data_IF_926664731431
#
_entry.id   IF_926664731431
#
_cell.length_a   1.000
_cell.length_b   1.000
_cell.length_c   1.000
_cell.angle_alpha   90.00
_cell.angle_beta   90.00
_cell.angle_gamma   90.00
#
_symmetry.space_group_name_H-M   'P 1'
#
loop_
_entity.id
_entity.type
_entity.pdbx_description
1 polymer ?
#
# COMPACT_ATOMS: atom_id res chain seq x y z
N UNK A 1 27.85 -19.09 11.53
CA UNK A 1 27.48 -18.29 10.70
C UNK A 1 26.34 -18.69 10.03
N UNK A 2 25.14 -17.64 10.42
CA UNK A 2 23.95 -18.18 9.56
C UNK A 2 24.57 -17.90 8.23
N UNK A 3 23.87 -18.70 6.89
CA UNK A 3 24.55 -19.01 5.60
C UNK A 3 23.81 -17.44 5.05
N UNK A 4 24.37 -17.06 4.22
CA UNK A 4 24.09 -15.90 3.34
C UNK A 4 22.93 -16.50 2.60
N UNK A 5 21.39 -15.03 2.15
CA UNK A 5 20.42 -15.85 1.78
C UNK A 5 21.61 -15.73 -0.25
N UNK A 6 20.70 -16.84 -0.89
CA UNK A 6 21.06 -16.87 -2.50
C UNK A 6 19.80 -16.20 -2.89
N UNK A 7 19.96 -15.38 -3.89
CA UNK A 7 19.55 -14.60 -4.58
C UNK A 7 19.16 -15.41 -6.17
N UNK A 8 17.74 -15.87 -6.44
CA UNK A 8 17.94 -16.69 -7.70
C UNK A 8 17.08 -15.64 -8.33
N UNK A 9 17.25 -15.70 -9.92
CA UNK A 9 16.17 -15.17 -10.44
C UNK A 9 14.86 -16.10 -11.36
N UNK A 10 13.60 -16.17 -10.89
CA UNK A 10 13.25 -17.34 -11.08
C UNK A 10 12.34 -16.76 -12.77
N UNK A 11 12.55 -15.96 -13.33
CA UNK A 11 11.51 -15.40 -14.12
C UNK A 11 11.85 -13.51 -14.76
N UNK A 12 12.48 -13.78 -16.38
CA UNK A 12 12.62 -12.43 -16.58
C UNK A 12 12.16 -11.77 -18.08
N UNK A 13 11.37 -10.62 -18.31
CA UNK A 13 11.01 -10.11 -19.62
C UNK A 13 11.40 -8.49 -19.72
N UNK A 14 11.02 -8.04 -20.91
CA UNK A 14 10.42 -6.38 -20.80
C UNK A 14 9.27 -6.36 -19.69
N UNK A 15 8.39 -6.83 -19.43
CA UNK A 15 7.17 -6.64 -18.51
C UNK A 15 7.57 -6.31 -17.09
N UNK A 16 8.41 -7.78 -16.75
CA UNK A 16 8.67 -7.93 -15.00
C UNK A 16 10.05 -8.60 -14.90
N UNK A 17 10.26 -9.04 -13.50
CA UNK A 17 11.32 -8.94 -12.67
C UNK A 17 11.11 -10.28 -11.57
N UNK A 18 11.04 -11.11 -11.37
CA UNK A 18 11.24 -12.36 -10.44
C UNK A 18 12.05 -12.49 -9.68
N UNK A 19 12.44 -12.62 -8.56
CA UNK A 19 13.27 -12.62 -7.87
C UNK A 19 12.90 -13.21 -6.82
N UNK A 20 13.71 -14.65 -6.37
CA UNK A 20 13.28 -15.42 -5.14
C UNK A 20 14.81 -15.42 -4.46
N UNK A 21 14.45 -14.72 -3.17
CA UNK A 21 15.71 -14.80 -1.94
C UNK A 21 15.28 -15.70 -1.09
N UNK A 22 16.04 -17.10 -0.74
CA UNK A 22 15.64 -18.09 -0.36
C UNK A 22 16.94 -18.21 0.39
N UNK A 23 17.31 -19.52 0.70
CA UNK A 23 18.42 -20.50 1.89
C UNK A 23 18.54 -20.35 3.23
N UNK A 24 17.14 -19.09 3.90
CA UNK A 24 17.08 -19.60 4.72
C UNK A 24 15.81 -20.97 5.65
N UNK A 25 16.49 -21.47 6.47
CA UNK A 25 15.74 -22.64 7.10
C UNK A 25 14.01 -22.07 7.41
N UNK A 26 13.54 -21.87 6.65
CA UNK A 26 12.05 -21.61 6.80
C UNK A 26 11.17 -22.24 6.34
N UNK A 27 10.02 -22.69 6.63
CA UNK A 27 8.93 -23.26 6.36
C UNK A 27 7.98 -22.79 5.50
N UNK A 28 8.15 -21.44 4.97
CA UNK A 28 6.94 -20.52 4.91
C UNK A 28 7.66 -19.37 3.67
N UNK A 29 7.01 -19.19 2.91
CA UNK A 29 7.43 -18.11 2.04
C UNK A 29 6.60 -16.83 1.13
N UNK A 30 7.04 -15.96 1.59
CA UNK A 30 5.89 -14.82 0.61
C UNK A 30 6.63 -14.20 -0.34
N UNK A 31 5.41 -14.64 -1.15
CA UNK A 31 5.32 -13.86 -2.69
C UNK A 31 4.73 -12.72 -2.71
N UNK A 32 5.61 -11.63 -2.73
CA UNK A 32 5.11 -10.06 -2.73
C UNK A 32 5.06 -9.53 -4.13
N UNK A 33 3.70 -8.91 -4.01
CA UNK A 33 3.50 -7.63 -5.27
C UNK A 33 3.69 -6.32 -5.45
N UNK A 34 4.74 -5.53 -5.80
CA UNK A 34 5.24 -4.45 -5.54
C UNK A 34 3.55 -3.73 -5.65
N UNK A 35 3.71 -2.46 -5.13
CA UNK A 35 2.82 -1.72 -5.15
C UNK A 35 2.84 -0.82 -6.36
N UNK A 36 2.26 0.44 -6.83
CA UNK A 36 2.20 1.34 -7.39
C UNK A 36 3.94 2.38 -7.51
N UNK A 37 4.57 2.41 -8.35
CA UNK A 37 5.97 2.90 -8.06
C UNK A 37 6.14 3.95 -8.65
N UNK A 38 6.58 5.34 -8.37
CA UNK A 38 7.12 6.44 -9.25
C UNK A 38 8.46 5.80 -9.86
N UNK A 39 9.46 5.14 -9.23
CA UNK A 39 10.55 4.97 -9.84
C UNK A 39 10.15 3.56 -10.38
N UNK A 40 11.21 3.04 -11.16
CA UNK A 40 10.91 2.26 -12.27
C UNK A 40 11.69 1.42 -12.70
N UNK A 41 13.12 1.47 -12.10
CA UNK A 41 14.54 1.20 -12.23
C UNK A 41 14.01 -0.55 -12.16
N UNK A 42 14.74 -1.33 -12.72
CA UNK A 42 14.72 -2.29 -13.36
C UNK A 42 15.22 -3.63 -12.01
N UNK A 43 16.17 -2.51 -11.70
CA UNK A 43 17.17 -3.31 -10.52
C UNK A 43 17.02 -2.49 -9.27
N UNK A 44 15.78 -2.52 -9.42
CA UNK A 44 15.12 -2.02 -7.80
C UNK A 44 14.90 -3.41 -6.59
N UNK A 45 15.16 -3.05 -5.81
CA UNK A 45 14.23 -4.34 -4.52
C UNK A 45 13.04 -4.26 -4.60
N UNK A 46 13.09 -5.51 -4.39
CA UNK A 46 11.52 -6.19 -4.30
C UNK A 46 10.93 -5.28 -3.44
N UNK A 47 9.05 -5.30 -3.36
CA UNK A 47 8.32 -4.95 -2.08
C UNK A 47 8.79 -5.71 -0.94
N UNK A 48 8.89 -4.94 -0.35
CA UNK A 48 8.95 -6.13 0.97
C UNK A 48 10.56 -6.99 0.91
N UNK A 49 11.36 -7.10 0.17
CA UNK A 49 12.20 -7.47 0.31
C UNK A 49 13.37 -7.63 1.26
N UNK A 50 13.82 -6.21 2.07
CA UNK A 50 14.90 -5.64 3.15
C UNK A 50 13.91 -6.62 4.48
N UNK A 51 12.94 -6.31 4.38
CA UNK A 51 11.85 -6.61 5.34
C UNK A 51 11.97 -7.98 5.88
N UNK A 52 11.84 -9.24 4.46
CA UNK A 52 12.03 -10.53 4.68
C UNK A 52 13.05 -11.22 4.76
N UNK A 53 14.15 -10.33 4.44
CA UNK A 53 15.44 -10.73 4.35
C UNK A 53 15.83 -10.16 6.11
N UNK A 54 15.51 -9.58 6.98
CA UNK A 54 16.03 -9.00 7.95
C UNK A 54 14.77 -10.03 8.96
N UNK A 55 13.74 -10.41 8.79
CA UNK A 55 12.81 -11.65 9.19
C UNK A 55 13.25 -13.14 9.12
N UNK A 56 14.43 -12.72 8.27
CA UNK A 56 14.98 -14.73 7.59
C UNK A 56 14.13 -15.26 6.78
N UNK A 57 12.52 -14.84 6.08
CA UNK A 57 11.93 -15.53 5.80
C UNK A 57 12.25 -15.37 4.23
N UNK A 58 12.25 -16.61 3.29
CA UNK A 58 12.45 -16.94 2.25
C UNK A 58 10.92 -16.02 1.64
N UNK A 59 11.19 -15.02 0.13
CA UNK A 59 10.76 -14.59 -0.48
C UNK A 59 11.21 -14.54 -1.67
N UNK A 60 9.36 -14.22 -2.54
CA UNK A 60 9.56 -14.27 -3.98
C UNK A 60 9.51 -12.83 -4.42
N UNK A 61 9.93 -11.85 -5.29
CA UNK A 61 9.81 -10.60 -5.23
C UNK A 61 8.73 -10.51 -6.67
N UNK A 62 7.82 -10.00 -7.09
CA UNK A 62 7.07 -9.57 -8.53
C UNK A 62 7.27 -8.40 -8.41
N UNK A 63 8.26 -7.75 -9.72
CA UNK A 63 8.81 -6.65 -10.09
C UNK A 63 8.44 -6.17 -11.17
N UNK A 64 7.36 -5.58 -11.75
CA UNK A 64 6.91 -5.07 -12.84
C UNK A 64 7.69 -3.77 -13.33
N UNK A 65 7.63 -3.76 -14.39
CA UNK A 65 8.79 -2.63 -15.07
C UNK A 65 7.73 -1.68 -15.38
N UNK A 66 6.23 -1.63 -14.92
CA UNK A 66 5.39 -0.40 -15.12
C UNK A 66 4.40 -0.60 -13.94
N UNK A 67 3.67 0.40 -14.10
CA UNK A 67 2.36 0.25 -13.46
C UNK A 67 0.65 0.16 -14.59
N UNK A 68 0.83 -1.72 -14.41
CA UNK A 68 -0.04 -2.18 -15.80
C UNK A 68 -1.17 -2.82 -14.93
N UNK A 69 -0.89 -2.73 -13.54
CA UNK A 69 -1.20 -3.44 -12.60
C UNK A 69 -1.52 -5.24 -13.21
N UNK A 70 -0.11 -5.44 -13.34
CA UNK A 70 -0.45 -7.08 -13.53
C UNK A 70 -1.03 -7.94 -14.91
N UNK A 71 -1.18 -6.63 -15.70
CA UNK A 71 -1.71 -7.19 -16.52
C UNK A 71 -0.79 -7.39 -18.24
N UNK A 72 -0.29 -8.36 -17.63
CA UNK A 72 1.16 -8.82 -18.70
C UNK A 72 0.72 -9.86 -19.25
N UNK A 73 0.86 -9.83 -20.64
CA UNK A 73 1.00 -10.93 -21.32
C UNK A 73 1.42 -12.48 -20.82
N UNK A 74 2.50 -11.91 -19.72
CA UNK A 74 3.94 -13.13 -19.60
C UNK A 74 3.56 -13.44 -18.21
N UNK A 75 2.40 -12.75 -17.64
CA UNK A 75 2.16 -13.05 -15.97
C UNK A 75 2.12 -14.58 -15.68
N UNK A 76 1.40 -15.07 -16.65
CA UNK A 76 1.30 -16.46 -16.58
C UNK A 76 2.16 -17.58 -16.48
N UNK A 77 3.23 -16.79 -17.34
CA UNK A 77 4.47 -18.01 -17.08
C UNK A 77 5.50 -17.96 -16.45
N UNK A 78 5.38 -16.58 -16.00
CA UNK A 78 6.10 -16.14 -14.36
C UNK A 78 5.58 -16.64 -13.53
N UNK A 79 4.43 -16.72 -12.46
CA UNK A 79 3.31 -17.01 -11.99
C UNK A 79 3.53 -18.62 -11.81
N UNK A 80 3.85 -19.33 -12.96
CA UNK A 80 4.05 -20.72 -13.22
C UNK A 80 5.40 -21.19 -12.69
N UNK A 81 6.54 -20.41 -13.07
CA UNK A 81 7.75 -20.51 -12.33
C UNK A 81 7.76 -20.26 -11.01
N UNK A 82 6.99 -19.02 -10.24
CA UNK A 82 7.10 -19.03 -8.73
C UNK A 82 6.29 -20.34 -8.52
N UNK A 83 5.17 -20.50 -8.62
CA UNK A 83 4.38 -21.97 -7.99
C UNK A 83 5.43 -22.97 -7.89
N UNK A 84 6.11 -22.86 -9.10
CA UNK A 84 7.52 -24.39 -8.76
C UNK A 84 8.24 -24.15 -8.11
N UNK A 85 9.00 -23.42 -7.75
CA UNK A 85 9.81 -22.66 -6.40
C UNK A 85 9.13 -22.61 -5.39
N UNK A 86 7.44 -22.57 -4.65
CA UNK A 86 7.16 -22.28 -3.96
C UNK A 86 6.24 -23.43 -3.50
N UNK A 87 6.48 -24.42 -4.47
CA UNK A 87 6.05 -25.70 -3.96
C UNK A 87 6.51 -26.62 -2.48
N UNK A 88 7.67 -26.19 -2.34
CA UNK A 88 8.26 -26.76 -1.10
C UNK A 88 7.86 -26.25 -0.22
N UNK A 89 7.02 -25.38 0.01
CA UNK A 89 6.82 -24.28 1.01
C UNK A 89 5.69 -24.99 2.06
N UNK A 90 5.20 -25.14 3.49
CA UNK A 90 4.21 -25.77 3.77
C UNK A 90 3.05 -24.37 3.70
N UNK A 91 3.21 -23.32 3.50
CA UNK A 91 2.43 -22.32 3.78
C UNK A 91 3.46 -21.01 3.05
N UNK A 92 2.59 -20.48 1.85
CA UNK A 92 2.45 -19.49 0.82
C UNK A 92 1.59 -18.29 1.29
N UNK A 93 2.42 -16.93 1.45
CA UNK A 93 1.62 -15.88 1.56
C UNK A 93 1.30 -14.67 0.57
N UNK A 94 0.62 -14.61 -0.44
CA UNK A 94 0.36 -13.58 -1.13
C UNK A 94 0.71 -12.52 -0.54
N UNK A 95 1.38 -11.56 -1.07
CA UNK A 95 1.23 -10.39 0.00
C UNK A 95 1.18 -8.56 -1.09
N UNK A 96 0.61 -7.75 -0.63
CA UNK A 96 1.10 -6.61 -1.63
C UNK A 96 0.02 -5.49 -0.67
N UNK A 97 0.37 -3.94 -1.56
CA UNK A 97 -0.16 -2.96 -0.70
C UNK A 97 -0.57 -2.13 -1.97
N UNK A 98 -1.95 -1.46 -1.93
CA UNK A 98 -2.43 -0.42 -3.26
C UNK A 98 -2.60 -1.37 -4.34
N UNK A 99 -2.08 -1.51 -5.60
CA UNK A 99 -1.72 -2.27 -6.87
C UNK A 99 -1.17 -3.44 -6.34
N UNK A 100 -0.31 -3.74 -5.54
CA UNK A 100 0.27 -4.97 -4.96
C UNK A 100 -1.11 -5.46 -4.42
N UNK A 101 -1.59 -4.77 -3.33
CA UNK A 101 -2.43 -5.73 -2.66
C UNK A 101 -3.68 -6.14 -3.71
N UNK A 102 -4.11 -5.35 -5.27
CA UNK A 102 -4.87 -6.03 -6.23
C UNK A 102 -4.18 -7.04 -6.63
N UNK A 103 -2.65 -7.07 -6.80
CA UNK A 103 -2.23 -8.50 -7.53
C UNK A 103 -1.98 -9.42 -6.99
N UNK A 104 -2.03 -9.42 -5.01
CA UNK A 104 -1.49 -10.27 -4.16
C UNK A 104 -3.39 -10.86 -3.97
N UNK A 105 -4.39 -10.44 -4.47
CA UNK A 105 -5.98 -10.40 -4.18
C UNK A 105 -6.07 -11.50 -5.28
N UNK A 106 -5.72 -10.94 -6.65
CA UNK A 106 -5.86 -11.58 -7.84
C UNK A 106 -5.60 -12.39 -8.21
N UNK A 107 -4.02 -12.73 -7.97
CA UNK A 107 -2.85 -13.74 -8.56
C UNK A 107 -2.94 -14.69 -7.50
N UNK A 108 -3.08 -14.98 -6.08
CA UNK A 108 -2.61 -15.22 -5.22
C UNK A 108 -2.58 -16.73 -5.42
N UNK A 109 -3.55 -17.44 -6.06
CA UNK A 109 -4.26 -18.84 -6.29
C UNK A 109 -3.28 -18.58 -7.43
N UNK A 110 -2.26 -18.17 -8.38
CA UNK A 110 -1.57 -18.39 -9.68
C UNK A 110 -0.41 -18.98 -9.05
N UNK A 111 0.12 -18.39 -8.21
CA UNK A 111 1.62 -18.17 -7.42
C UNK A 111 1.75 -19.71 -6.55
N UNK A 112 0.36 -20.20 -6.29
CA UNK A 112 0.22 -21.10 -5.04
C UNK A 112 0.36 -20.99 -4.03
N UNK A 113 -0.22 -19.26 -3.62
CA UNK A 113 -0.53 -18.75 -2.32
C UNK A 113 -1.55 -19.81 -1.53
N UNK A 114 -1.45 -20.07 -0.30
CA UNK A 114 -2.68 -20.18 0.75
C UNK A 114 -3.07 -19.05 1.29
N UNK A 115 -2.73 -18.00 1.33
CA UNK A 115 -3.75 -17.07 1.94
C UNK A 115 -2.79 -15.60 1.28
N UNK A 116 -3.53 -14.93 0.88
CA UNK A 116 -3.28 -13.64 0.42
C UNK A 116 -3.24 -12.29 2.01
N UNK A 117 -2.42 -11.52 2.46
CA UNK A 117 -2.62 -10.17 2.47
C UNK A 117 -2.63 -9.01 1.96
N UNK A 118 -3.37 -8.51 1.61
CA UNK A 118 -3.40 -7.87 1.04
C UNK A 118 -4.03 -6.00 1.62
N UNK A 119 -3.45 -4.97 1.49
CA UNK A 119 -3.31 -3.67 2.30
C UNK A 119 -3.89 -2.82 1.02
N UNK A 120 -5.16 -1.89 1.70
CA UNK A 120 -5.90 -1.33 0.98
C UNK A 120 -5.59 -1.77 -0.79
N UNK A 121 -6.35 -2.56 -0.88
CA UNK A 121 -6.17 -3.29 -2.17
C UNK A 121 -7.43 -2.58 -3.23
N UNK A 122 -6.96 -2.32 -4.14
CA UNK A 122 -8.04 -1.72 -5.52
C UNK A 122 -8.95 -3.12 -6.26
N UNK A 123 -10.18 -3.03 -6.45
CA UNK A 123 -10.64 -3.67 -6.88
C UNK A 123 -11.19 -3.48 -8.09
N UNK A 124 -11.56 -2.25 -8.65
CA UNK A 124 -12.38 -1.80 -9.52
C UNK A 124 -11.81 -1.00 -10.52
N UNK A 125 -11.29 -1.40 -11.42
CA UNK A 125 -10.08 -1.09 -12.46
C UNK A 125 -10.72 -1.69 -13.67
N UNK A 126 -11.19 -2.45 -14.10
CA UNK A 126 -11.79 -2.97 -15.34
C UNK A 126 -13.02 -2.64 -15.16
N UNK A 127 -13.91 -2.75 -16.35
CA UNK A 127 -15.15 -2.93 -16.86
C UNK A 127 -15.19 -4.80 -16.35
N UNK A 128 -15.64 -5.16 -15.57
CA UNK A 128 -15.92 -6.87 -15.49
C UNK A 128 -17.42 -7.00 -15.16
N UNK A 129 -18.02 -7.61 -15.90
CA UNK A 129 -19.63 -7.05 -15.81
C UNK A 129 -19.62 -8.56 -14.86
N UNK A 130 -18.78 -9.54 -15.03
CA UNK A 130 -19.17 -10.62 -14.49
C UNK A 130 -18.96 -10.82 -12.65
N UNK A 131 -17.88 -9.50 -12.09
CA UNK A 131 -18.29 -9.54 -10.79
C UNK A 131 -19.29 -8.08 -10.35
N UNK A 132 -19.69 -7.13 -11.23
CA UNK A 132 -20.39 -6.50 -11.04
C UNK A 132 -21.73 -6.04 -11.36
N UNK A 133 -22.93 -7.54 -11.47
CA UNK A 133 -23.82 -7.81 -11.69
C UNK A 133 -24.31 -6.63 -12.35
N UNK A 134 -25.56 -7.25 -13.42
CA UNK A 134 -25.27 -6.20 -14.51
C UNK A 134 -26.69 -4.67 -13.83
N UNK A 135 -25.69 -4.11 -13.47
CA UNK A 135 -25.78 -2.94 -13.24
C UNK A 135 -25.10 -1.95 -12.35
N UNK A 136 -24.29 -2.07 -11.53
CA UNK A 136 -23.07 -0.97 -10.84
C UNK A 136 -21.44 -0.86 -11.18
N UNK A 137 -21.02 -1.17 -12.53
CA UNK A 137 -19.80 -0.67 -12.55
C UNK A 137 -19.12 0.47 -11.75
N UNK A 138 -19.03 0.34 -10.66
CA UNK A 138 -18.18 1.42 -9.72
C UNK A 138 -16.82 1.42 -10.19
N UNK A 139 -16.55 2.26 -10.65
CA UNK A 139 -14.84 2.55 -10.92
C UNK A 139 -14.55 3.53 -10.60
N UNK A 140 -13.37 3.47 -9.78
CA UNK A 140 -12.78 4.46 -8.98
C UNK A 140 -12.32 5.50 -10.06
N UNK A 141 -12.61 6.58 -9.73
CA UNK A 141 -12.36 7.91 -10.81
C UNK A 141 -11.10 8.18 -10.75
N UNK A 142 -10.31 8.15 -9.52
CA UNK A 142 -8.65 8.43 -9.51
C UNK A 142 -8.12 7.76 -10.61
N UNK A 143 -8.56 6.63 -10.61
CA UNK A 143 -7.73 5.75 -11.87
C UNK A 143 -8.12 5.35 -13.29
N UNK A 144 -9.23 6.41 -13.35
CA UNK A 144 -9.51 6.01 -14.62
C UNK A 144 -8.73 6.84 -15.72
N UNK A 145 -8.05 7.82 -15.46
CA UNK A 145 -6.79 8.24 -16.66
C UNK A 145 -6.00 7.24 -16.50
N UNK A 146 -5.09 6.36 -14.96
CA UNK A 146 -4.06 5.29 -15.89
C UNK A 146 -4.80 3.95 -16.55
N UNK A 147 -6.18 3.88 -15.89
CA UNK A 147 -6.86 2.52 -16.73
C UNK A 147 -7.15 2.45 -17.87
N UNK A 148 -7.14 3.72 -18.73
CA UNK A 148 -7.95 3.71 -20.35
C UNK A 148 -6.62 2.86 -21.26
N UNK A 149 -5.17 2.79 -20.61
CA UNK A 149 -4.03 2.56 -21.54
C UNK A 149 -4.13 1.20 -21.74
N UNK A 150 -4.27 0.60 -19.99
CA UNK A 150 -4.64 -0.84 -19.98
C UNK A 150 -5.71 -1.97 -20.35
N UNK A 151 -4.79 -3.00 -21.49
CA UNK A 151 -5.66 -3.96 -21.53
C UNK A 151 -5.43 -4.86 -20.87
N UNK A 152 -6.61 -4.85 -20.32
CA UNK A 152 -7.13 -6.14 -18.85
C UNK A 152 -7.23 -7.54 -19.61
N UNK A 153 -6.31 -8.67 -19.47
CA UNK A 153 -6.24 -9.35 -19.88
C UNK A 153 -6.27 -11.02 -19.35
N UNK A 154 -6.48 -10.39 -17.86
CA UNK A 154 -6.86 -11.73 -16.50
C UNK A 154 -7.71 -11.54 -16.03
N UNK A 155 -8.78 -10.62 -16.71
CA UNK A 155 -10.28 -10.23 -15.50
C UNK A 155 -11.11 -11.07 -15.51
N UNK A 156 -10.88 -12.64 -16.28
CA UNK A 156 -12.07 -13.22 -16.60
C UNK A 156 -11.72 -14.47 -15.58
N UNK A 157 -10.44 -14.52 -14.90
CA UNK A 157 -9.77 -15.50 -14.36
C UNK A 157 -10.49 -15.53 -12.70
N UNK A 158 -10.34 -16.71 -12.26
CA UNK A 158 -11.11 -16.86 -10.75
C UNK A 158 -10.43 -17.53 -9.60
N UNK A 159 -9.23 -17.75 -10.04
CA UNK A 159 -8.11 -18.08 -9.45
C UNK A 159 -7.70 -17.39 -8.03
N UNK A 160 -8.18 -17.04 -7.04
CA UNK A 160 -8.18 -16.19 -6.12
C UNK A 160 -7.13 -17.09 -5.04
N UNK A 161 -6.30 -16.98 -4.13
CA UNK A 161 -5.66 -17.04 -2.87
C UNK A 161 -7.38 -17.69 -2.06
N UNK A 162 -7.25 -19.10 -1.28
CA UNK A 162 -8.01 -19.61 -0.62
C UNK A 162 -9.38 -18.73 0.44
N UNK A 163 -8.20 -17.57 1.18
CA UNK A 163 -8.47 -17.17 2.11
C UNK A 163 -7.23 -16.01 1.95
N UNK A 164 -8.05 -14.44 2.46
CA UNK A 164 -7.38 -12.99 2.56
C UNK A 164 -7.93 -12.69 3.57
N UNK A 165 -6.85 -11.70 4.22
CA UNK A 165 -6.98 -10.74 4.91
C UNK A 165 -6.82 -9.36 4.02
N UNK A 166 -7.64 -8.60 4.84
CA UNK A 166 -7.78 -7.39 3.78
C UNK A 166 -8.07 -6.38 4.57
N UNK A 167 -6.62 -5.55 4.56
CA UNK A 167 -6.43 -4.63 5.95
C UNK A 167 -7.17 -3.00 5.60
N UNK A 168 -7.83 -2.13 5.71
CA UNK A 168 -8.08 -0.57 4.92
C UNK A 168 -8.79 0.16 5.54
N UNK A 169 -8.49 1.04 4.96
CA UNK A 169 -9.17 2.73 6.19
C UNK A 169 -10.84 2.59 5.74
N UNK A 170 -11.90 2.15 7.07
CA UNK A 170 -12.85 2.05 6.50
C UNK A 170 -13.48 3.39 5.96
N UNK A 171 -12.90 4.92 6.38
CA UNK A 171 -13.49 5.93 5.95
C UNK A 171 -12.74 6.87 4.72
N UNK A 172 -12.11 6.08 3.94
CA UNK A 172 -11.65 6.25 2.65
C UNK A 172 -12.63 5.53 1.27
N UNK A 173 -12.00 5.74 0.29
CA UNK A 173 -12.68 4.43 -0.88
C UNK A 173 -12.56 2.93 -0.60
N UNK A 174 -11.49 2.96 -0.08
CA UNK A 174 -10.92 1.66 -0.05
C UNK A 174 -12.13 1.38 0.79
N UNK A 175 -13.23 1.06 1.26
CA UNK A 175 -14.16 0.49 1.80
C UNK A 175 -14.95 -0.28 0.90
N UNK A 176 -15.18 0.42 0.07
CA UNK A 176 -15.85 -0.10 -1.54
C UNK A 176 -15.24 -0.87 -2.41
N UNK A 177 -13.46 -1.05 -2.02
CA UNK A 177 -12.53 -1.85 -2.10
C UNK A 177 -12.89 -3.42 -1.57
N UNK A 178 -12.77 -2.94 -0.11
CA UNK A 178 -12.82 -4.02 0.60
C UNK A 178 -14.12 -4.82 0.62
N UNK A 179 -15.39 -4.32 0.24
CA UNK A 179 -16.14 -4.94 0.38
C UNK A 179 -16.87 -5.64 -0.62
N UNK A 180 -16.17 -4.91 -1.99
CA UNK A 180 -16.55 -5.78 -3.01
C UNK A 180 -15.67 -7.45 -2.68
N UNK A 181 -14.58 -7.24 -2.31
CA UNK A 181 -13.51 -8.24 -2.33
C UNK A 181 -14.42 -9.41 -1.38
N UNK A 182 -14.77 -8.94 -0.41
CA UNK A 182 -15.30 -10.10 0.53
C UNK A 182 -16.82 -10.49 0.04
N UNK A 183 -17.76 -9.48 -0.61
CA UNK A 183 -18.97 -10.34 -1.60
C UNK A 183 -18.37 -10.78 -2.66
N UNK A 184 -17.55 -11.57 -2.87
CA UNK A 184 -17.23 -12.08 -4.17
C UNK A 184 -16.17 -13.57 -3.92
N UNK A 185 -15.15 -12.94 -2.24
CA UNK A 185 -14.53 -14.42 -2.35
C UNK A 185 -14.32 -14.63 -0.66
N UNK A 186 -13.86 -15.60 -0.31
CA UNK A 186 -13.41 -15.64 1.08
C UNK A 186 -12.33 -14.78 2.04
N UNK A 187 -12.64 -13.74 2.54
CA UNK A 187 -12.15 -12.53 3.14
C UNK A 187 -12.45 -11.75 3.97
N UNK A 188 -11.38 -12.35 5.09
CA UNK A 188 -11.74 -11.22 6.75
C UNK A 188 -11.32 -9.87 6.55
N UNK A 189 -12.13 -8.82 6.68
CA UNK A 189 -11.91 -7.57 6.63
C UNK A 189 -11.20 -6.74 8.23
N UNK A 190 -10.36 -5.96 7.91
CA UNK A 190 -9.38 -5.63 9.34
C UNK A 190 -9.73 -4.45 8.96
N UNK A 191 -10.64 -3.42 9.56
CA UNK A 191 -10.64 -2.12 9.25
C UNK A 191 -9.89 -1.34 10.27
N UNK A 192 -8.89 -0.04 9.66
CA UNK A 192 -8.27 0.26 10.25
C UNK A 192 -8.16 2.32 10.13
N UNK A 193 -9.32 2.59 11.04
CA UNK A 193 -10.07 4.30 10.64
C UNK A 193 -8.65 5.21 10.99
N UNK A 194 -9.10 6.06 10.22
CA UNK A 194 -7.91 7.09 10.09
C UNK A 194 -6.69 6.57 9.29
N UNK A 195 -6.05 5.37 9.02
CA UNK A 195 -5.02 5.77 8.14
C UNK A 195 -5.00 5.82 7.61
N UNK A 196 -6.10 6.33 6.49
CA UNK A 196 -5.64 6.79 5.12
C UNK A 196 -5.40 5.87 4.10
N UNK A 197 -4.57 5.64 2.86
CA UNK A 197 -4.28 4.99 1.84
C UNK A 197 -2.74 5.30 1.24
N UNK A 198 -2.01 4.08 1.72
CA UNK A 198 -1.99 2.97 2.22
C UNK A 198 -2.33 3.02 4.06
N UNK A 199 -3.26 2.24 4.06
CA UNK A 199 -3.33 1.93 5.88
C UNK A 199 -1.81 1.14 6.64
N UNK A 200 -1.31 1.03 5.50
CA UNK A 200 0.32 0.14 6.01
C UNK A 200 1.39 1.40 7.06
N UNK A 201 1.32 2.81 6.09
CA UNK A 201 1.95 3.33 7.21
C UNK A 201 1.59 3.33 8.70
N UNK A 202 0.35 3.60 9.10
CA UNK A 202 -0.14 3.51 10.51
C UNK A 202 0.41 2.34 11.21
N UNK A 203 0.12 0.84 10.39
CA UNK A 203 0.38 -0.32 11.14
C UNK A 203 2.31 -0.48 11.26
N UNK A 204 2.61 0.37 10.57
CA UNK A 204 4.32 0.43 10.70
C UNK A 204 4.42 0.90 12.17
N UNK A 205 4.20 2.41 11.68
CA UNK A 205 4.25 3.12 12.88
C UNK A 205 4.13 2.60 14.31
N UNK A 206 2.83 2.20 14.18
CA UNK A 206 2.12 0.91 15.08
C UNK A 206 2.91 0.20 15.96
N UNK A 207 3.89 -0.42 15.24
CA UNK A 207 4.65 -1.30 15.53
C UNK A 207 3.71 -2.90 15.40
N UNK A 208 2.64 -3.05 14.70
CA UNK A 208 1.73 -4.15 14.14
C UNK A 208 2.24 -4.49 13.18
N UNK A 209 2.76 -4.02 11.92
CA UNK A 209 2.97 -4.92 10.78
C UNK A 209 3.60 -5.77 10.85
N UNK A 210 4.61 -5.70 11.60
CA UNK A 210 5.41 -7.04 11.86
C UNK A 210 5.17 -8.18 12.43
N UNK A 211 4.11 -8.11 13.99
CA UNK A 211 3.84 -9.09 14.36
C UNK A 211 2.60 -9.51 13.25
N UNK A 212 1.52 -8.98 12.82
CA UNK A 212 0.69 -9.54 11.66
C UNK A 212 1.10 -10.52 10.54
N UNK A 213 2.37 -9.74 10.06
CA UNK A 213 2.88 -10.68 8.63
C UNK A 213 3.55 -12.22 9.41
N UNK A 214 3.88 -11.94 10.91
CA UNK A 214 4.65 -13.26 11.34
C UNK A 214 3.37 -13.98 11.59
N UNK A 215 2.41 -13.57 12.27
CA UNK A 215 1.76 -14.73 12.77
C UNK A 215 0.51 -15.04 11.12
N UNK A 216 -0.10 -14.33 10.48
CA UNK A 216 -0.26 -14.99 9.25
C UNK A 216 0.49 -16.29 8.50
N UNK A 217 1.52 -15.53 8.51
CA UNK A 217 2.85 -16.67 7.72
C UNK A 217 2.80 -18.27 8.90
N UNK A 218 3.06 -18.25 9.88
CA UNK A 218 2.95 -19.32 10.76
C UNK A 218 1.66 -19.85 11.09
N UNK A 219 0.64 -19.39 10.65
CA UNK A 219 -1.02 -19.56 10.46
C UNK A 219 -1.54 -19.57 12.23
N UNK A 220 -1.42 -18.57 12.89
CA UNK A 220 -1.58 -18.46 14.18
C UNK A 220 -2.73 -17.16 13.98
N UNK A 221 -2.63 -16.03 13.22
CA UNK A 221 -2.83 -14.75 13.53
C UNK A 221 -4.94 -15.00 13.77
N UNK A 222 -5.00 -14.28 14.65
CA UNK A 222 -5.86 -13.60 15.19
C UNK A 222 -6.58 -12.63 15.11
N UNK A 223 -7.61 -12.31 13.85
CA UNK A 223 -8.38 -11.11 13.19
C UNK A 223 -9.04 -10.24 13.88
N UNK A 224 -9.81 -11.11 15.35
CA UNK A 224 -10.51 -10.50 16.05
C UNK A 224 -9.59 -9.73 17.01
N UNK A 225 -8.26 -10.26 17.69
CA UNK A 225 -7.77 -9.80 18.31
C UNK A 225 -7.13 -8.78 18.23
N UNK A 226 -6.71 -8.73 16.72
CA UNK A 226 -6.06 -7.82 16.13
C UNK A 226 -6.67 -6.27 15.61
N UNK A 227 -7.90 -6.89 15.51
CA UNK A 227 -9.28 -5.67 15.43
C UNK A 227 -8.97 -5.12 16.40
N UNK A 228 -9.22 -5.48 17.69
CA UNK A 228 -9.36 -4.64 19.34
C UNK A 228 -7.74 -3.80 19.23
N UNK A 229 -6.85 -4.23 18.61
CA UNK A 229 -5.73 -4.02 18.92
C UNK A 229 -5.32 -2.79 18.42
N UNK A 230 -6.03 -2.88 16.91
CA UNK A 230 -6.02 -1.27 16.05
C UNK A 230 -7.08 -0.82 16.59
N UNK A 231 -8.38 -1.00 17.47
CA UNK A 231 -9.01 0.11 18.41
C UNK A 231 -8.60 0.72 19.00
N UNK A 232 -7.14 0.05 19.35
CA UNK A 232 -6.55 0.89 20.41
C UNK A 232 -5.33 2.15 19.79
N UNK A 233 -5.65 2.30 18.22
CA UNK A 233 -5.04 3.44 17.86
C UNK A 233 -5.18 4.38 18.31
N UNK A 234 -4.53 5.60 18.52
CA UNK A 234 -5.04 6.70 19.12
C UNK A 234 -4.30 7.95 18.12
N UNK A 235 -4.60 9.41 18.50
CA UNK A 235 -3.78 10.29 17.89
C UNK A 235 -2.74 10.38 18.03
N UNK A 236 -1.80 9.55 19.11
CA UNK A 236 -0.44 9.47 19.44
C UNK A 236 0.21 8.09 18.25
N UNK A 237 -0.58 7.76 17.18
CA UNK A 237 0.38 7.27 15.80
C UNK A 237 0.37 8.58 14.73
N UNK A 238 1.51 9.41 14.25
CA UNK A 238 1.69 10.25 13.49
C UNK A 238 1.23 10.65 12.02
N UNK A 239 0.75 9.14 11.44
CA UNK A 239 -0.29 8.84 10.33
C UNK A 239 -1.61 9.36 10.51
N UNK A 240 -2.27 8.11 11.89
CA UNK A 240 -3.62 8.49 12.28
C UNK A 240 -3.99 9.81 12.45
N UNK A 241 -2.90 10.66 13.09
CA UNK A 241 -3.49 12.20 13.99
C UNK A 241 -3.17 13.13 12.36
N UNK A 242 -2.38 12.60 11.52
CA UNK A 242 -2.42 13.74 9.93
C UNK A 242 -3.47 13.36 8.92
N UNK A 243 -4.02 11.88 9.12
CA UNK A 243 -5.32 11.60 8.30
C UNK A 243 -6.54 12.32 8.89
N UNK A 244 -6.47 12.43 9.96
CA UNK A 244 -7.57 12.75 11.21
C UNK A 244 -7.41 14.29 10.57
N UNK A 245 -6.31 14.87 10.85
CA UNK A 245 -6.58 16.62 10.46
C UNK A 245 -6.91 16.54 9.09
N UNK A 246 -6.01 16.00 8.18
CA UNK A 246 -6.62 15.99 6.55
C UNK A 246 -7.84 15.76 6.63
N UNK A 247 -8.80 15.09 7.33
CA UNK A 247 -10.00 14.62 6.86
C UNK A 247 -11.17 15.98 7.72
N UNK A 248 -10.58 16.87 8.32
CA UNK A 248 -10.98 17.87 8.53
C UNK A 248 -11.61 18.74 7.59
N UNK A 249 -13.39 18.64 7.15
CA UNK A 249 -13.64 19.54 6.14
C UNK A 249 -13.44 21.61 6.41
N UNK A 250 -13.56 21.81 7.81
CA UNK A 250 -13.38 22.80 8.44
C UNK A 250 -12.23 23.40 8.71
N UNK A 251 -11.84 24.16 7.58
CA UNK A 251 -9.78 24.82 7.87
C UNK A 251 -9.70 25.08 9.28
N UNK A 252 -10.38 26.10 10.04
CA UNK A 252 -9.78 25.81 11.45
C UNK A 252 -9.85 24.61 12.10
N UNK A 253 -10.62 23.75 12.36
CA UNK A 253 -10.35 22.46 12.39
C UNK A 253 -9.28 21.87 12.28
N UNK A 254 -9.39 21.96 11.16
CA UNK A 254 -7.86 21.18 9.87
C UNK A 254 -6.50 21.81 10.93
N UNK A 255 -6.19 23.19 10.85
CA UNK A 255 -5.03 23.65 11.19
C UNK A 255 -5.12 23.32 13.01
N UNK A 256 -5.98 23.48 13.37
CA UNK A 256 -6.36 23.00 15.33
C UNK A 256 -5.61 21.18 15.39
N UNK A 257 -6.13 20.43 14.38
CA UNK A 257 -5.60 19.30 14.81
C UNK A 257 -4.25 18.94 13.79
N UNK A 258 -4.19 19.74 12.59
CA UNK A 258 -2.48 19.36 12.14
C UNK A 258 -1.31 20.30 13.31
N UNK A 259 -1.78 21.12 14.07
CA UNK A 259 -1.21 21.98 14.99
C UNK A 259 -1.14 20.89 16.39
N UNK A 260 -1.95 20.04 16.51
CA UNK A 260 -1.85 19.09 17.69
C UNK A 260 -0.98 18.14 17.35
N UNK A 261 -0.75 17.87 15.73
CA UNK A 261 0.08 16.34 14.80
C UNK A 261 1.15 16.82 15.16
N UNK A 262 1.97 18.12 14.60
CA UNK A 262 3.27 18.59 15.13
C UNK A 262 3.58 18.64 16.31
N UNK A 263 2.79 19.19 17.45
CA UNK A 263 3.34 19.34 18.64
C UNK A 263 3.44 17.78 19.20
N UNK A 264 2.88 17.01 18.70
CA UNK A 264 2.83 15.37 19.22
C UNK A 264 4.24 14.50 18.31
N UNK A 265 4.31 15.30 17.41
CA UNK A 265 5.55 14.88 16.69
C UNK A 265 6.17 15.60 15.87
N UNK A 266 6.89 16.94 16.37
CA UNK A 266 7.90 17.53 16.27
C UNK A 266 8.87 17.10 14.80
N UNK A 267 8.66 17.70 14.00
CA UNK A 267 9.32 17.73 12.16
C UNK A 267 8.70 16.38 11.65
N UNK A 268 7.37 16.29 11.91
CA UNK A 268 7.32 14.98 10.99
C UNK A 268 6.65 16.11 10.34
N UNK A 269 7.17 15.68 8.59
CA UNK A 269 7.02 16.68 7.32
C UNK A 269 5.83 16.29 6.27
N UNK A 270 4.84 15.02 6.72
CA UNK A 270 3.95 15.06 6.50
C UNK A 270 2.64 15.97 7.23
N UNK A 271 3.00 16.42 8.55
CA UNK A 271 2.43 16.55 9.60
C UNK A 271 2.50 18.65 9.31
N UNK A 272 3.87 18.59 8.77
CA UNK A 272 4.27 20.04 8.33
C UNK A 272 3.54 20.64 7.32
N UNK A 273 3.12 19.39 6.54
CA UNK A 273 2.87 20.05 5.04
C UNK A 273 1.02 20.07 5.17
N UNK A 274 0.78 19.41 6.54
CA UNK A 274 -1.22 19.64 6.08
C UNK A 274 -1.22 20.88 7.31
N UNK A 275 0.02 21.31 8.20
CA UNK A 275 -0.05 22.61 8.50
C UNK A 275 0.34 24.10 7.82
N UNK A 276 0.99 23.50 6.93
CA UNK A 276 1.41 24.44 5.33
C UNK A 276 0.20 25.05 4.53
N UNK A 277 -0.70 23.74 4.36
CA UNK A 277 -1.73 23.75 3.37
C UNK A 277 -3.17 24.75 4.39
N UNK A 278 -3.09 24.05 6.00
CA UNK A 278 -4.23 24.62 6.36
C UNK A 278 -3.91 25.73 6.85
N UNK A 279 -2.91 26.30 7.36
CA UNK A 279 -2.80 27.99 7.89
C UNK A 279 -3.06 28.97 6.62
N UNK A 280 -2.04 28.80 5.17
CA UNK A 280 -2.54 29.52 4.39
C UNK A 280 -3.68 29.21 3.78
N UNK A 281 -4.60 28.50 4.47
CA UNK A 281 -6.06 28.55 3.79
C UNK A 281 -6.90 29.40 4.98
N UNK A 282 -6.64 29.86 5.93
CA UNK A 282 -7.07 30.51 7.09
C UNK A 282 -6.24 31.99 7.30
N UNK A 283 -5.30 32.27 6.40
CA UNK A 283 -4.67 33.43 6.53
C UNK A 283 -3.49 33.52 7.27
N UNK A 284 -3.34 32.62 7.74
CA UNK A 284 -2.11 32.43 8.74
C UNK A 284 -0.90 32.16 7.81
N UNK A 285 -0.17 33.31 6.98
CA UNK A 285 0.51 33.05 6.30
C UNK A 285 2.11 33.14 6.87
N UNK A 286 2.43 33.54 7.90
CA UNK A 286 3.36 33.53 8.52
C UNK A 286 3.88 32.31 8.80
N UNK A 287 2.93 31.06 9.56
CA UNK A 287 2.70 30.11 10.15
C UNK A 287 2.94 28.85 8.52
N UNK A 288 2.28 29.27 7.29
CA UNK A 288 2.53 28.52 6.55
C UNK A 288 3.38 28.50 5.98
N UNK A 289 4.48 29.52 6.17
CA UNK A 289 6.00 30.28 5.30
C UNK A 289 6.85 29.16 6.13
N UNK A 290 6.72 29.70 7.87
CA UNK A 290 7.61 28.48 8.51
C UNK A 290 7.81 27.52 8.10
N UNK A 291 6.22 26.70 8.19
CA UNK A 291 6.25 25.23 8.23
C UNK A 291 7.05 24.76 6.73
N UNK A 292 6.85 25.60 5.28
CA UNK A 292 7.39 25.33 4.26
C UNK A 292 8.89 25.20 4.22
N UNK A 293 9.57 26.23 5.06
CA UNK A 293 10.64 26.21 4.81
C UNK A 293 11.81 25.30 5.89
N UNK A 294 10.72 24.67 6.99
CA UNK A 294 11.02 23.49 7.51
C UNK A 294 11.01 22.05 6.68
N UNK A 295 10.34 22.45 5.64
CA UNK A 295 9.84 20.88 4.81
C UNK A 295 11.23 20.99 3.67
N UNK A 296 11.26 21.95 3.43
CA UNK A 296 12.32 22.50 1.65
C UNK A 296 13.51 22.57 2.26
N UNK A 297 13.91 22.39 4.01
CA UNK A 297 15.55 22.46 4.38
C UNK A 297 15.37 20.96 4.49
N UNK A 298 14.70 20.01 4.83
CA UNK A 298 14.56 18.95 4.68
C UNK A 298 14.57 17.61 3.30
N UNK A 299 13.43 18.39 2.74
CA UNK A 299 13.85 17.92 1.20
C UNK A 299 13.55 18.73 -0.05
N UNK A 300 14.36 19.45 -0.11
CA UNK A 300 14.87 19.99 -1.31
C UNK A 300 14.25 19.72 -2.60
N UNK A 301 14.45 18.53 -2.95
CA UNK A 301 13.96 18.21 -4.45
C UNK A 301 12.33 17.90 -4.46
N UNK A 302 12.01 17.64 -3.32
CA UNK A 302 10.63 16.42 -3.93
C UNK A 302 9.57 17.96 -4.26
N UNK A 303 8.98 17.76 -5.43
CA UNK A 303 8.73 18.36 -6.16
C UNK A 303 6.49 18.60 -5.82
N UNK A 304 6.46 17.74 -4.67
CA UNK A 304 5.22 18.09 -4.24
C UNK A 304 5.59 19.03 -3.10
N UNK A 305 6.36 19.83 -2.62
CA UNK A 305 6.47 20.36 -1.32
C UNK A 305 6.41 21.94 -2.24
N UNK A 306 7.77 21.85 -3.54
CA UNK A 306 7.77 23.50 -4.20
C UNK A 306 6.01 23.89 -5.08
N UNK A 307 5.32 22.68 -4.69
CA UNK A 307 3.85 23.20 -5.57
C UNK A 307 3.07 23.98 -4.26
N UNK A 308 3.49 22.89 -3.31
CA UNK A 308 2.61 23.36 -2.07
C UNK A 308 3.04 25.08 -1.61
N UNK A 309 4.51 25.16 -1.98
CA UNK A 309 4.75 26.61 -1.72
C UNK A 309 4.02 27.69 -2.50
N UNK A 310 4.09 27.43 -3.55
CA UNK A 310 3.48 28.41 -5.01
C UNK A 310 2.24 28.54 -4.13
N UNK A 311 1.79 27.49 -4.10
CA UNK A 311 0.05 27.78 -3.48
C UNK A 311 -0.02 28.69 -2.40
N UNK A 312 0.60 28.62 -1.41
CA UNK A 312 0.86 29.56 -0.18
C UNK A 312 1.31 30.63 -0.33
N UNK A 313 2.51 30.64 -1.03
CA UNK A 313 2.98 32.03 -1.49
C UNK A 313 1.47 32.72 -2.78
N UNK A 314 0.48 32.27 -3.41
CA UNK A 314 -0.38 32.73 -4.13
C UNK A 314 -1.96 33.37 -3.29
N UNK A 315 -1.79 32.32 -2.08
CA UNK A 315 -3.11 32.73 -1.48
C UNK A 315 -2.38 33.77 -0.40
N UNK A 316 -1.57 33.84 0.31
CA UNK A 316 -0.38 35.15 0.95
C UNK A 316 -0.43 36.42 -0.08
N UNK A 317 -0.97 36.10 -1.15
CA UNK A 317 -0.61 37.53 -2.56
C UNK A 317 0.85 37.83 -2.76
N UNK A 318 1.44 36.56 -2.42
CA UNK A 318 3.08 37.07 -3.09
C UNK A 318 2.93 36.35 -4.72
N UNK A 319 2.84 36.59 -5.74
CA UNK A 319 2.16 36.62 -7.04
C UNK A 319 3.65 36.20 -7.65
N UNK A 320 4.98 37.00 -7.22
CA UNK A 320 6.22 37.08 -7.78
C UNK A 320 6.97 35.74 -7.42
N UNK A 321 6.43 34.64 -6.59
CA UNK A 321 7.30 33.81 -6.09
C UNK A 321 6.94 32.18 -6.12
#
# INVERSE_FOLDING_TARGET
>A
MTPEPETIILYQSENLLVRHVTGYSSNYCAVTFAPFEHDLDPDRAGFGEPFFKQLQVDAVHIIPADNSWYQYPDLAAACAQIRVAVARYHRVLAYGTSMGGYGAMRFGGWVGAHTALAISPQSALAPCPRFFGRGKAWRDPVWRAQTKSIRFLHEDRDDFAPHAFVVYDPLTPDRRHAEFYRSAKDVTLIPVPDSGHPSMVALIQAGLLTPMISEICWGVFDADRFIREVGGLTAHTPQIAIIRAMRAKNPFKRLRLARAAIAAFPGDRSALRVVADAASRVGQARLALTAMEEILAAEPDFMGNHYLLHKVHFRAGRFDR
#
